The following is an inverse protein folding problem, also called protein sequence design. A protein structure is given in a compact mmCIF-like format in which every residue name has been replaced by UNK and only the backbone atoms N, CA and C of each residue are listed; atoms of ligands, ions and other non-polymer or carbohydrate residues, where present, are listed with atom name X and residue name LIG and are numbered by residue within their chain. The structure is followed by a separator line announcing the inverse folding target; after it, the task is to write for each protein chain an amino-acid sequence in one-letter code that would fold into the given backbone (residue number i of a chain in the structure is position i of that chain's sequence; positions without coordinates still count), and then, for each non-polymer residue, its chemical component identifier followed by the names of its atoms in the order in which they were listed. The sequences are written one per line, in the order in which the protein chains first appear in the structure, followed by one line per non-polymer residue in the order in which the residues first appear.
data_IF_676586862338
#
_entry.id   IF_676586862338
#
_cell.length_a   1.000
_cell.length_b   1.000
_cell.length_c   1.000
_cell.angle_alpha   90.00
_cell.angle_beta   90.00
_cell.angle_gamma   90.00
#
_symmetry.space_group_name_H-M   'P 1'
#
loop_
_entity.id
_entity.type
_entity.pdbx_description
1 polymer ?
#
# COMPACT_ATOMS: atom_id res chain seq x y z
N UNK A 1 -10.93 12.85 -0.12
CA UNK A 1 -9.90 11.65 0.28
C UNK A 1 -9.16 11.46 1.63
N UNK A 2 -9.31 13.03 2.51
CA UNK A 2 -8.88 12.79 3.92
C UNK A 2 -9.45 12.19 4.72
N UNK A 3 -10.21 11.08 4.82
CA UNK A 3 -11.56 10.67 5.51
C UNK A 3 -11.02 8.76 5.42
N UNK A 4 -9.93 8.48 4.23
CA UNK A 4 -9.71 7.39 3.97
C UNK A 4 -8.82 6.17 5.23
N UNK A 5 -7.11 6.97 5.73
CA UNK A 5 -6.47 6.35 6.76
C UNK A 5 -7.76 6.71 7.68
N UNK A 6 -8.18 7.51 8.57
CA UNK A 6 -8.78 7.71 9.65
C UNK A 6 -10.03 6.52 9.46
N UNK A 7 -10.35 6.02 8.35
CA UNK A 7 -12.17 5.08 8.33
C UNK A 7 -11.19 3.75 8.46
N UNK A 8 -10.27 3.62 7.42
CA UNK A 8 -9.53 2.31 7.32
C UNK A 8 -9.33 1.79 8.66
N UNK A 9 -8.16 2.75 9.77
CA UNK A 9 -7.63 2.80 11.15
C UNK A 9 -9.17 2.01 11.97
N UNK A 10 -10.33 2.99 11.50
CA UNK A 10 -11.77 3.05 12.65
C UNK A 10 -12.41 1.28 12.48
N UNK A 11 -12.14 0.49 10.66
CA UNK A 11 -12.71 -0.78 10.83
C UNK A 11 -11.66 -1.63 11.08
N UNK A 12 -9.97 -1.34 11.42
CA UNK A 12 -9.12 -2.00 11.46
C UNK A 12 -9.63 -2.63 13.31
N UNK A 13 -9.88 -1.17 14.07
CA UNK A 13 -10.31 -1.57 15.43
C UNK A 13 -11.49 -1.95 15.42
N UNK A 14 -12.50 -1.77 14.93
CA UNK A 14 -13.56 -2.25 15.10
C UNK A 14 -13.70 -4.14 15.17
N UNK A 15 -12.51 -4.73 14.28
CA UNK A 15 -12.65 -6.05 13.81
C UNK A 15 -11.49 -6.13 14.97
N UNK A 16 -10.84 -5.57 15.62
CA UNK A 16 -10.61 -6.20 16.96
C UNK A 16 -8.46 -6.44 16.64
N UNK A 17 -8.14 -5.85 15.44
CA UNK A 17 -7.26 -5.73 14.19
C UNK A 17 -5.95 -4.73 14.76
N UNK A 18 -5.18 -5.09 15.55
CA UNK A 18 -3.92 -4.35 15.83
C UNK A 18 -2.35 -3.68 14.58
N UNK A 19 -2.86 -5.32 14.42
CA UNK A 19 -1.86 -5.04 13.29
C UNK A 19 -2.07 -5.20 11.65
N UNK A 20 -2.34 -4.47 11.10
CA UNK A 20 -2.85 -4.80 9.09
C UNK A 20 -1.85 -3.96 8.33
N UNK A 21 -2.48 -4.32 6.90
CA UNK A 21 -2.02 -3.49 5.50
C UNK A 21 -3.37 -2.84 5.39
N UNK A 22 -3.09 -1.82 4.74
CA UNK A 22 -3.87 -0.92 3.88
C UNK A 22 -3.23 -0.78 2.70
N UNK A 23 -4.29 -1.54 0.86
CA UNK A 23 -3.64 -1.70 0.18
C UNK A 23 -5.08 -1.45 -0.78
N UNK A 24 -3.75 -0.25 -2.07
CA UNK A 24 -4.76 -0.68 -3.28
C UNK A 24 -4.25 -0.82 -4.39
N UNK A 25 -4.60 -1.31 -5.29
CA UNK A 25 -4.24 -1.61 -6.49
C UNK A 25 -4.82 -1.04 -8.01
N UNK A 26 -3.76 -0.50 -8.73
CA UNK A 26 -4.09 0.17 -9.96
C UNK A 26 -3.33 -0.73 -11.04
N UNK A 27 -4.12 -1.54 -11.68
CA UNK A 27 -4.12 -2.05 -12.98
C UNK A 27 -3.49 -3.75 -12.54
N UNK A 28 -4.33 -4.33 -13.50
CA UNK A 28 -4.23 -5.93 -13.68
C UNK A 28 -2.46 -6.71 -13.23
N UNK A 29 -1.78 -5.83 -13.58
CA UNK A 29 -0.27 -6.48 -13.02
C UNK A 29 -0.18 -6.12 -12.01
N UNK A 30 -1.07 -4.95 -11.37
CA UNK A 30 -0.78 -4.79 -9.70
C UNK A 30 -1.65 -5.32 -8.94
N UNK A 31 -2.14 -6.39 -9.72
CA UNK A 31 -3.04 -7.67 -8.60
C UNK A 31 -4.41 -6.65 -8.51
N UNK A 32 -5.33 -5.64 -9.93
CA UNK A 32 -6.29 -5.01 -9.79
C UNK A 32 -7.27 -6.40 -10.75
N UNK A 33 -8.67 -7.02 -9.55
CA UNK A 33 -9.25 -7.86 -9.93
C UNK A 33 -10.92 -6.81 -10.75
N UNK A 34 -10.81 -6.01 -9.81
CA UNK A 34 -12.08 -5.54 -10.25
C UNK A 34 -11.99 -3.86 -10.68
N UNK A 35 -12.54 -3.34 -11.86
CA UNK A 35 -12.25 -2.24 -12.43
C UNK A 35 -13.07 -0.76 -11.11
N UNK A 36 -12.92 -1.14 -10.31
CA UNK A 36 -13.24 0.03 -9.34
C UNK A 36 -12.65 0.61 -8.37
N UNK A 37 -12.08 1.39 -7.67
CA UNK A 37 -11.50 2.05 -6.99
C UNK A 37 -11.76 1.31 -5.28
N UNK A 38 -11.05 0.66 -4.90
CA UNK A 38 -11.39 -0.14 -3.82
C UNK A 38 -9.88 -0.08 -2.52
N UNK A 39 -10.03 0.09 -1.32
CA UNK A 39 -8.95 -0.08 -0.70
C UNK A 39 -9.22 -1.60 0.34
N UNK A 40 -8.33 -2.11 0.43
CA UNK A 40 -8.12 -3.37 1.53
C UNK A 40 -7.59 -2.81 2.71
N UNK A 41 -8.27 -3.28 3.80
CA UNK A 41 -7.89 -3.38 5.57
C UNK A 41 -7.62 -5.28 5.65
N UNK A 42 -6.38 -4.77 5.19
CA UNK A 42 -6.13 -6.45 5.22
C UNK A 42 -5.48 -6.88 7.00
N UNK A 43 -6.20 -7.57 7.78
CA UNK A 43 -5.54 -8.17 9.21
C UNK A 43 -3.79 -8.81 8.77
N UNK A 44 -3.13 -8.61 9.81
CA UNK A 44 -2.13 -9.68 9.89
C UNK A 44 -1.46 -9.97 10.99
N UNK A 45 -2.28 -11.13 11.13
CA UNK A 45 -2.42 -11.70 13.06
C UNK A 45 -1.25 -12.07 13.58
N UNK A 46 -0.24 -12.68 12.30
CA UNK A 46 1.21 -13.44 12.83
C UNK A 46 1.81 -13.66 11.20
N UNK A 47 3.03 -13.64 11.16
CA UNK A 47 4.09 -13.74 10.03
C UNK A 47 3.62 -14.53 9.14
N UNK A 48 2.20 -15.47 8.82
CA UNK A 48 2.23 -16.26 8.02
C UNK A 48 0.70 -16.40 7.45
N UNK A 49 -0.12 -15.32 7.94
CA UNK A 49 -0.98 -15.09 7.50
C UNK A 49 -1.53 -13.94 7.06
N UNK A 50 -2.30 -13.25 6.82
CA UNK A 50 -2.70 -11.85 6.11
C UNK A 50 -1.97 -11.77 4.48
N UNK A 51 -1.32 -10.50 4.36
CA UNK A 51 -0.55 -9.97 3.41
C UNK A 51 0.78 -10.59 3.34
N UNK A 52 1.10 -10.76 2.51
CA UNK A 52 2.46 -11.76 2.79
C UNK A 52 3.18 -11.20 1.58
N UNK A 53 4.17 -10.33 1.21
CA UNK A 53 4.99 -9.84 0.04
C UNK A 53 6.22 -10.08 0.23
N UNK A 54 7.06 -10.23 -0.90
CA UNK A 54 8.71 -10.60 -1.25
C UNK A 54 9.06 -9.21 -1.28
N UNK A 55 9.74 -8.40 -0.59
CA UNK A 55 10.29 -7.00 -0.81
C UNK A 55 12.06 -7.04 -1.11
N UNK A 56 11.50 -6.82 -2.83
CA UNK A 56 12.99 -7.13 -3.18
C UNK A 56 13.55 -5.52 -3.65
N UNK A 57 14.36 -4.75 -2.79
CA UNK A 57 15.03 -3.67 -3.03
C UNK A 57 15.38 -3.53 -4.08
N UNK A 58 16.33 -2.50 -4.38
CA UNK A 58 16.49 -1.98 -5.69
C UNK A 58 17.79 -1.15 -5.09
N UNK A 59 19.25 -1.28 -5.24
CA UNK A 59 19.86 -0.36 -5.34
C UNK A 59 19.91 0.75 -6.25
N UNK A 60 19.73 1.93 -5.83
CA UNK A 60 19.14 3.40 -6.65
C UNK A 60 20.68 4.03 -6.36
N UNK A 61 20.96 4.87 -7.50
CA UNK A 61 22.93 5.27 -7.04
C UNK A 61 21.63 6.69 -6.87
N UNK A 62 22.51 7.89 -6.19
CA UNK A 62 22.27 9.07 -5.79
C UNK A 62 21.66 10.21 -7.00
N UNK A 63 22.31 9.99 -7.70
CA UNK A 63 21.88 10.68 -9.08
C UNK A 63 20.70 10.87 -10.00
N UNK A 64 20.57 9.25 -9.88
CA UNK A 64 19.05 8.72 -10.12
C UNK A 64 18.19 8.84 -9.92
N UNK A 65 18.12 8.99 -8.02
CA UNK A 65 17.47 9.13 -7.59
C UNK A 65 17.01 10.65 -6.84
N UNK A 66 18.05 11.53 -7.65
CA UNK A 66 18.00 13.24 -8.05
C UNK A 66 17.20 13.62 -8.90
N UNK A 67 17.77 12.46 -9.96
CA UNK A 67 16.94 12.71 -11.53
C UNK A 67 15.37 12.30 -11.47
N UNK A 68 15.22 11.43 -10.86
CA UNK A 68 13.35 10.95 -10.44
C UNK A 68 12.84 12.16 -9.18
N UNK A 69 13.55 12.36 -8.86
CA UNK A 69 12.74 13.79 -7.78
C UNK A 69 12.62 14.95 -8.92
N UNK A 70 13.57 15.16 -9.63
CA UNK A 70 13.09 16.28 -9.91
C UNK A 70 12.19 15.90 -11.09
N UNK A 71 12.18 15.09 -11.59
CA UNK A 71 11.10 14.77 -12.72
C UNK A 71 9.82 14.59 -12.14
N UNK A 72 9.38 14.13 -10.65
CA UNK A 72 8.39 13.96 -10.16
C UNK A 72 7.51 15.57 -9.46
N UNK A 73 9.04 16.30 -9.55
CA UNK A 73 8.12 17.63 -8.83
C UNK A 73 8.11 18.60 -10.03
N UNK A 74 8.27 18.26 -11.11
CA UNK A 74 8.23 19.11 -12.44
C UNK A 74 6.48 19.57 -12.67
N UNK A 75 5.60 18.79 -11.82
CA UNK A 75 4.36 18.81 -11.43
C UNK A 75 4.25 19.70 -10.89
#
# INVERSE_FOLDING_TARGET
MADLLPTAKKVAEAIGCKEYNVLQNNGRLAHQAVDHVHFHVIPKPNENEGLVMEWKQKDVSADRMDALRKAYLKL
#
